data_IF_094201346489
#
_entry.id   IF_094201346489
#
_cell.length_a   1.000
_cell.length_b   1.000
_cell.length_c   1.000
_cell.angle_alpha   90.00
_cell.angle_beta   90.00
_cell.angle_gamma   90.00
#
_symmetry.space_group_name_H-M   'P 1'
#
loop_
_entity.id
_entity.type
_entity.pdbx_description
1 polymer ?
#
# COMPACT_ATOMS: atom_id res chain seq x y z
N UNK A 1 -27.67 1.69 -29.34
CA UNK A 1 -27.44 0.42 -27.64
C UNK A 1 -28.15 0.87 -26.76
N UNK A 2 -28.49 -0.52 -26.56
CA UNK A 2 -29.73 -0.65 -25.55
C UNK A 2 -29.04 -0.38 -24.00
N UNK A 3 -30.15 0.40 -23.61
CA UNK A 3 -30.06 0.90 -22.11
C UNK A 3 -30.16 -0.24 -20.95
N UNK A 4 -29.24 -0.51 -19.61
CA UNK A 4 -29.38 -1.11 -19.11
C UNK A 4 -29.79 -0.57 -17.91
N UNK A 5 -30.40 -1.27 -16.57
CA UNK A 5 -29.97 -0.71 -15.07
C UNK A 5 -28.81 -0.67 -14.49
N UNK A 6 -28.95 0.36 -13.94
CA UNK A 6 -27.48 0.54 -12.37
C UNK A 6 -27.36 -0.76 -12.13
N UNK A 7 -27.85 -1.56 -11.61
CA UNK A 7 -27.77 -3.03 -11.07
C UNK A 7 -27.71 -3.68 -11.83
N UNK A 8 -27.93 -3.82 -13.08
CA UNK A 8 -27.26 -4.88 -14.01
C UNK A 8 -25.75 -4.85 -14.70
N UNK A 9 -25.62 -3.11 -14.75
CA UNK A 9 -24.11 -3.23 -14.80
C UNK A 9 -23.38 -3.40 -13.57
N UNK A 10 -24.13 -3.25 -12.12
CA UNK A 10 -22.74 -3.92 -11.27
C UNK A 10 -23.02 -4.88 -10.90
N UNK A 11 -23.96 -5.68 -11.62
CA UNK A 11 -23.74 -7.46 -11.85
C UNK A 11 -22.60 -7.57 -12.74
N UNK A 12 -22.71 -6.95 -13.87
CA UNK A 12 -22.26 -7.50 -14.88
C UNK A 12 -20.40 -6.67 -14.39
N UNK A 13 -20.20 -6.02 -14.03
CA UNK A 13 -19.13 -5.86 -12.77
C UNK A 13 -18.36 -6.84 -12.16
N UNK A 14 -19.26 -7.15 -11.19
CA UNK A 14 -19.34 -8.44 -10.41
C UNK A 14 -19.07 -9.83 -10.70
N UNK A 15 -19.76 -9.94 -12.06
CA UNK A 15 -19.35 -10.95 -12.51
C UNK A 15 -17.60 -11.25 -13.22
N UNK A 16 -17.65 -9.82 -13.56
CA UNK A 16 -16.36 -9.93 -14.69
C UNK A 16 -14.81 -9.72 -13.84
N UNK A 17 -15.19 -9.64 -12.10
CA UNK A 17 -14.21 -9.13 -11.65
C UNK A 17 -14.17 -10.93 -10.56
N UNK A 18 -15.25 -11.63 -10.97
CA UNK A 18 -14.91 -13.13 -10.49
C UNK A 18 -13.99 -13.89 -11.03
N UNK A 19 -13.76 -13.67 -12.23
CA UNK A 19 -12.88 -14.27 -13.21
C UNK A 19 -11.39 -14.11 -13.27
N UNK A 20 -11.30 -13.37 -11.72
CA UNK A 20 -10.09 -12.98 -11.19
C UNK A 20 -9.13 -13.74 -10.10
N UNK A 21 -7.65 -14.00 -9.96
CA UNK A 21 -7.50 -14.54 -8.74
C UNK A 21 -8.07 -14.22 -7.94
N UNK A 22 -8.20 -14.95 -6.32
CA UNK A 22 -8.61 -15.10 -5.68
C UNK A 22 -7.80 -13.70 -4.59
N UNK A 23 -6.34 -13.93 -4.67
CA UNK A 23 -5.45 -13.46 -4.25
C UNK A 23 -4.38 -12.42 -5.23
N UNK A 24 -4.05 -11.60 -4.57
CA UNK A 24 -2.50 -10.90 -5.01
C UNK A 24 -1.38 -10.55 -3.84
N UNK A 25 -0.30 -10.66 -3.98
CA UNK A 25 1.02 -10.63 -3.54
C UNK A 25 1.34 -8.72 -4.66
N UNK A 26 1.05 -7.63 -3.85
CA UNK A 26 0.87 -6.43 -4.34
C UNK A 26 1.62 -5.33 -3.26
N UNK A 27 3.18 -4.63 -4.66
CA UNK A 27 3.34 -4.15 -3.84
C UNK A 27 2.71 -2.87 -4.23
N UNK A 28 2.77 -1.31 -2.41
CA UNK A 28 2.00 -0.27 -2.78
C UNK A 28 3.02 0.49 -1.82
N UNK A 29 2.99 2.07 -1.95
CA UNK A 29 3.24 2.71 -0.72
C UNK A 29 1.80 3.33 0.40
N UNK A 30 2.36 2.87 1.37
CA UNK A 30 0.57 3.95 2.17
C UNK A 30 0.58 5.00 2.23
N UNK A 31 -0.29 5.55 1.54
CA UNK A 31 -0.80 6.85 1.72
C UNK A 31 -1.07 7.31 2.88
N UNK A 32 -2.27 6.37 3.29
CA UNK A 32 -2.74 7.07 4.64
C UNK A 32 -3.24 5.56 5.07
N UNK A 33 -2.89 5.68 6.77
CA UNK A 33 -3.69 4.34 7.56
C UNK A 33 -4.42 5.09 8.91
N UNK A 34 -5.74 4.33 8.83
CA UNK A 34 -6.60 4.64 9.74
C UNK A 34 -7.07 3.50 10.74
N UNK A 35 -6.72 3.41 12.21
CA UNK A 35 -7.08 2.47 12.74
C UNK A 35 -8.67 3.08 13.00
N UNK A 36 -9.42 2.62 12.81
CA UNK A 36 -10.67 2.86 13.43
C UNK A 36 -11.01 2.16 15.16
N UNK A 37 -10.69 3.02 16.35
CA UNK A 37 -10.77 2.25 17.16
C UNK A 37 -12.18 1.63 17.95
N UNK A 38 -13.44 2.00 17.10
CA UNK A 38 -14.56 1.36 17.56
C UNK A 38 -14.79 -0.27 17.11
N UNK A 39 -14.17 -0.15 15.56
CA UNK A 39 -14.62 -1.72 14.92
C UNK A 39 -13.25 -2.03 15.43
N UNK A 40 -11.95 -1.72 15.23
CA UNK A 40 -10.47 -2.31 15.41
C UNK A 40 -10.19 -2.42 13.68
N UNK A 41 -11.06 -1.97 12.65
CA UNK A 41 -10.57 -2.36 11.46
C UNK A 41 -8.74 -1.36 10.85
N UNK A 42 -8.45 -1.72 10.32
CA UNK A 42 -7.35 -0.52 9.70
C UNK A 42 -7.69 -0.43 8.08
N UNK A 43 -8.10 1.35 7.91
CA UNK A 43 -8.26 1.39 6.69
C UNK A 43 -7.07 2.14 6.07
N UNK A 44 -6.61 1.71 4.83
CA UNK A 44 -5.59 2.19 4.39
C UNK A 44 -5.78 2.76 3.00
N UNK A 45 -4.99 3.95 2.53
CA UNK A 45 -5.06 4.07 1.28
C UNK A 45 -3.93 4.04 0.83
N UNK A 46 -3.63 3.41 -0.69
CA UNK A 46 -2.72 2.80 -1.01
C UNK A 46 -2.03 3.49 -2.74
N UNK A 47 -1.24 3.73 -2.93
CA UNK A 47 -0.66 4.82 -4.25
C UNK A 47 0.41 3.54 -4.75
N UNK A 48 0.09 3.93 -6.24
CA UNK A 48 1.45 3.54 -6.58
C UNK A 48 2.40 4.98 -7.32
N UNK A 49 3.54 4.63 -7.45
CA UNK A 49 4.10 6.25 -7.69
C UNK A 49 5.44 6.08 -8.42
N UNK A 50 5.55 6.71 -9.87
CA UNK A 50 6.67 6.89 -10.51
C UNK A 50 7.61 8.33 -10.53
N UNK A 51 8.49 8.55 -9.97
CA UNK A 51 9.19 10.03 -9.92
C UNK A 51 7.79 11.12 -9.83
N UNK A 52 7.10 10.72 -8.36
CA UNK A 52 6.28 11.76 -8.08
C UNK A 52 5.29 11.54 -8.78
N UNK A 53 4.45 10.76 -10.22
CA UNK A 53 3.16 10.75 -10.44
C UNK A 53 2.61 9.43 -10.11
N UNK A 54 1.33 10.14 -9.56
CA UNK A 54 0.47 8.78 -9.57
C UNK A 54 -0.21 8.43 -10.17
N UNK A 55 0.24 6.88 -10.61
CA UNK A 55 -0.21 5.94 -11.21
C UNK A 55 -1.57 4.77 -10.81
N UNK A 56 -1.25 4.45 -9.51
CA UNK A 56 -2.59 3.79 -9.50
C UNK A 56 -2.86 4.33 -7.93
N UNK A 57 -3.94 4.21 -7.46
CA UNK A 57 -4.87 4.62 -6.63
C UNK A 57 -5.90 3.61 -5.54
N UNK A 58 -5.76 2.74 -4.53
CA UNK A 58 -6.82 1.81 -4.13
C UNK A 58 -7.33 1.90 -2.73
N UNK A 59 -8.45 2.42 -1.89
CA UNK A 59 -8.73 1.72 -0.78
C UNK A 59 -8.79 -0.43 -0.26
N UNK A 60 -8.02 -0.21 0.66
CA UNK A 60 -7.76 -1.38 1.14
C UNK A 60 -8.17 -1.27 3.29
N UNK A 61 -8.80 -2.48 3.41
CA UNK A 61 -9.68 -2.83 4.40
C UNK A 61 -8.55 -4.00 5.10
N UNK A 62 -7.82 -4.03 6.43
CA UNK A 62 -7.36 -4.89 7.18
C UNK A 62 -8.67 -4.96 8.21
N UNK A 63 -9.23 -6.41 8.22
CA UNK A 63 -10.14 -6.82 9.15
C UNK A 63 -9.55 -7.02 10.52
N UNK A 64 -10.44 -6.59 11.76
CA UNK A 64 -9.59 -6.60 12.88
C UNK A 64 -8.67 -7.63 13.37
N UNK A 65 -9.75 -8.74 12.89
CA UNK A 65 -8.65 -9.93 13.57
C UNK A 65 -6.97 -9.65 13.03
N UNK A 66 -7.17 -9.65 11.35
CA UNK A 66 -5.98 -9.69 10.23
C UNK A 66 -4.95 -8.45 11.01
N UNK A 67 -5.50 -7.51 11.37
CA UNK A 67 -5.01 -6.61 11.78
C UNK A 67 -4.01 -6.51 12.86
N UNK A 68 -4.90 -7.07 14.11
CA UNK A 68 -3.93 -7.72 15.44
C UNK A 68 -2.78 -8.23 14.66
N UNK A 69 -3.21 -9.64 13.97
CA UNK A 69 -1.60 -10.67 13.70
C UNK A 69 -0.88 -9.58 13.16
N UNK A 70 -0.93 -9.49 12.05
CA UNK A 70 -0.67 -8.39 10.85
C UNK A 70 0.84 -7.20 11.69
N UNK A 71 0.10 -6.57 12.14
CA UNK A 71 0.58 -5.54 13.09
C UNK A 71 1.58 -5.95 14.15
N UNK A 72 1.16 -6.77 14.93
CA UNK A 72 2.41 -7.61 15.88
C UNK A 72 3.55 -8.06 14.83
N UNK A 73 2.98 -8.79 14.07
CA UNK A 73 3.99 -9.33 13.31
C UNK A 73 5.22 -8.70 12.39
N UNK A 74 4.21 -7.44 12.01
CA UNK A 74 4.90 -6.07 11.33
C UNK A 74 6.05 -5.29 12.73
N UNK A 75 5.58 -5.04 13.42
CA UNK A 75 6.11 -4.12 14.57
C UNK A 75 7.13 -5.14 15.12
N UNK A 76 7.32 -6.32 15.31
CA UNK A 76 8.09 -7.10 16.12
C UNK A 76 9.72 -7.16 14.75
N UNK A 77 9.03 -7.17 13.71
CA UNK A 77 10.09 -6.99 12.66
C UNK A 77 10.85 -5.69 12.20
N UNK A 78 10.14 -4.79 11.95
CA UNK A 78 10.34 -3.75 11.54
C UNK A 78 10.29 -2.39 12.83
N UNK A 79 9.93 -2.55 13.82
CA UNK A 79 10.29 -1.99 15.13
C UNK A 79 9.13 -0.79 15.08
N UNK A 80 8.56 -0.84 13.72
CA UNK A 80 7.43 0.49 13.70
C UNK A 80 6.04 -0.29 13.30
N UNK A 81 5.08 0.71 13.13
CA UNK A 81 3.46 0.37 12.76
C UNK A 81 3.59 0.47 11.51
N UNK A 82 2.91 -0.56 10.39
CA UNK A 82 1.96 0.11 9.25
C UNK A 82 1.61 1.31 9.48
N UNK A 83 2.59 2.42 8.05
CA UNK A 83 2.45 3.55 8.26
C UNK A 83 2.05 4.35 7.21
N UNK A 84 2.09 5.68 7.06
CA UNK A 84 2.48 6.37 5.78
C UNK A 84 3.71 6.86 5.49
N UNK A 85 3.86 6.69 4.02
CA UNK A 85 5.52 6.64 3.62
C UNK A 85 5.87 5.44 3.25
N UNK A 86 5.41 4.43 3.70
CA UNK A 86 5.48 3.18 3.78
C UNK A 86 6.05 2.06 2.48
N UNK A 87 6.91 1.78 1.86
CA UNK A 87 6.55 0.66 0.71
C UNK A 87 6.18 -0.93 1.45
N UNK A 88 5.21 -1.52 0.89
CA UNK A 88 4.37 -2.54 1.67
C UNK A 88 4.51 -3.53 0.36
N UNK A 89 4.59 -4.74 0.76
CA UNK A 89 4.16 -5.94 0.14
C UNK A 89 3.08 -6.65 1.08
N UNK A 90 1.74 -6.77 -0.02
CA UNK A 90 0.66 -6.80 0.90
C UNK A 90 0.34 -8.48 -0.08
N UNK A 91 -0.37 -8.99 0.75
CA UNK A 91 -1.61 -10.15 0.19
C UNK A 91 -2.90 -9.60 0.61
N UNK A 92 -3.40 -9.39 -0.68
CA UNK A 92 -4.73 -9.09 -0.95
C UNK A 92 -6.15 -9.53 -2.27
N UNK A 93 -7.51 -9.38 -1.23
CA UNK A 93 -8.45 -10.35 -2.30
C UNK A 93 -9.02 -8.86 -2.91
N UNK A 94 -9.30 -9.23 -3.99
CA UNK A 94 -10.59 -7.62 -5.01
C UNK A 94 -11.74 -8.29 -4.09
N UNK A 95 -12.15 -7.03 -3.86
CA UNK A 95 -13.61 -6.88 -3.68
C UNK A 95 -14.13 -6.25 -4.08
N UNK A 96 -15.27 -6.52 -4.88
CA UNK A 96 -16.78 -5.17 -5.36
C UNK A 96 -17.71 -5.32 -4.39
N UNK A 97 -18.23 -4.13 -4.12
CA UNK A 97 -18.96 -3.71 -3.23
C UNK A 97 -20.40 -2.67 -4.12
N UNK A 98 -21.39 -3.11 -4.76
CA UNK A 98 -22.71 -2.21 -5.19
C UNK A 98 -22.35 -1.29 -4.99
N UNK A 99 -22.61 -1.07 -3.27
CA UNK A 99 -22.62 0.65 -2.93
C UNK A 99 -21.08 1.38 -2.99
N UNK A 100 -20.18 0.63 -2.68
CA UNK A 100 -19.02 1.02 -1.87
C UNK A 100 -17.85 1.23 -3.48
N UNK A 101 -17.93 0.33 -4.33
CA UNK A 101 -17.22 0.51 -5.72
C UNK A 101 -16.02 -0.78 -4.76
N UNK A 102 -14.81 -0.57 -5.61
CA UNK A 102 -13.96 -1.37 -6.03
C UNK A 102 -12.95 -1.03 -4.54
N UNK A 103 -12.66 -2.30 -3.70
CA UNK A 103 -11.34 -2.56 -2.40
C UNK A 103 -10.58 -3.50 -2.47
N UNK A 104 -9.81 -3.12 -1.82
CA UNK A 104 -8.74 -4.61 -1.32
C UNK A 104 -9.36 -5.17 -0.20
N UNK A 105 -8.97 -6.08 0.38
CA UNK A 105 -9.12 -6.85 1.39
C UNK A 105 -7.63 -7.32 1.80
N UNK A 106 -6.81 -6.54 3.02
CA UNK A 106 -5.62 -7.29 3.49
C UNK A 106 -5.40 -8.05 4.00
N UNK A 107 -5.01 -9.69 3.49
CA UNK A 107 -4.83 -10.79 4.06
C UNK A 107 -3.88 -10.83 5.22
N UNK A 108 -2.50 -10.18 4.54
CA UNK A 108 -0.89 -10.10 5.09
C UNK A 108 -0.53 -9.19 4.88
N UNK A 109 0.87 -9.00 5.74
CA UNK A 109 1.66 -7.91 5.38
C UNK A 109 3.34 -8.81 5.01
N UNK A 110 3.59 -8.63 4.12
CA UNK A 110 5.24 -9.22 4.33
C UNK A 110 6.01 -7.89 4.86
N UNK A 111 6.95 -8.29 6.16
CA UNK A 111 7.36 -6.75 6.75
C UNK A 111 9.26 -7.00 6.62
N UNK A 112 9.21 -8.23 5.39
CA UNK A 112 10.88 -8.54 5.20
C UNK A 112 10.98 -7.43 4.32
N UNK A 113 9.93 -7.64 3.14
CA UNK A 113 9.97 -6.49 1.78
C UNK A 113 9.79 -4.82 2.28
N UNK A 114 9.25 -4.38 3.60
CA UNK A 114 9.42 -3.41 4.07
C UNK A 114 10.83 -2.69 4.71
N UNK A 115 11.39 -3.76 5.45
CA UNK A 115 12.46 -3.48 5.99
C UNK A 115 13.51 -3.38 5.16
N UNK A 116 13.72 -4.34 3.59
CA UNK A 116 14.97 -4.30 2.63
C UNK A 116 14.60 -2.52 2.06
N UNK A 117 13.46 -2.21 1.71
CA UNK A 117 13.33 -0.71 0.86
C UNK A 117 13.77 0.06 2.16
N UNK A 118 13.66 -0.08 3.52
CA UNK A 118 13.89 0.88 4.18
C UNK A 118 15.57 1.39 4.77
N UNK A 119 16.30 0.17 4.50
CA UNK A 119 17.73 0.06 4.49
C UNK A 119 18.20 0.94 3.52
N UNK A 120 17.73 0.31 2.12
CA UNK A 120 18.22 0.75 0.72
C UNK A 120 18.06 2.24 0.14
N UNK A 121 16.77 2.68 1.06
CA UNK A 121 16.51 4.22 0.94
C UNK A 121 17.59 4.82 1.94
N UNK A 122 17.85 4.44 3.01
CA UNK A 122 18.86 4.68 4.38
C UNK A 122 19.85 4.55 3.27
N UNK A 123 20.51 3.99 2.64
CA UNK A 123 21.87 3.71 1.71
C UNK A 123 21.53 4.68 0.27
N UNK A 124 20.55 4.43 -0.14
CA UNK A 124 20.24 5.69 -0.99
C UNK A 124 20.99 7.03 -0.43
N UNK A 125 20.04 7.74 0.74
CA UNK A 125 20.43 8.39 1.49
C UNK A 125 21.58 9.34 1.25
N UNK A 126 22.78 8.37 2.55
CA UNK A 126 23.54 8.53 2.75
C UNK A 126 24.25 8.79 1.23
N UNK A 127 24.51 8.22 0.15
CA UNK A 127 25.65 8.03 -0.23
C UNK A 127 24.86 9.34 -1.70
N UNK A 128 23.85 10.02 -1.05
CA UNK A 128 23.21 11.03 -2.12
C UNK A 128 24.38 12.51 -1.32
N UNK A 129 23.90 12.32 0.20
CA UNK A 129 24.57 13.72 0.90
C UNK A 129 26.13 13.41 0.96
N UNK A 130 26.88 12.22 0.72
CA UNK A 130 28.42 12.24 0.26
C UNK A 130 28.82 12.58 -0.42
N UNK A 131 27.89 13.01 -1.75
CA UNK A 131 28.20 13.19 -3.24
C UNK A 131 28.34 14.79 -2.88
N UNK A 132 26.82 14.98 -2.81
CA UNK A 132 26.66 16.66 -2.01
C UNK A 132 27.70 17.55 -1.30
N UNK A 133 28.40 16.83 -0.16
CA UNK A 133 29.37 17.38 0.74
C UNK A 133 30.37 17.44 0.10
N UNK A 134 30.99 16.49 -1.08
CA UNK A 134 32.58 16.38 -2.29
C UNK A 134 32.15 17.48 -2.67
N UNK A 135 30.96 18.00 -3.22
CA UNK A 135 30.79 18.76 -4.43
C UNK A 135 31.12 20.18 -3.59
N UNK A 136 30.32 20.54 -2.52
CA UNK A 136 30.76 21.47 -1.75
C UNK A 136 31.60 22.13 -1.82
N UNK A 137 32.75 20.99 -1.01
CA UNK A 137 34.09 21.31 -0.97
C UNK A 137 34.80 21.31 -1.84
N UNK A 138 35.13 20.97 -3.09
CA UNK A 138 35.25 20.93 -4.22
C UNK A 138 35.04 22.65 -4.83
N UNK A 139 33.94 22.78 -4.40
CA UNK A 139 33.65 24.50 -4.95
C UNK A 139 34.37 25.43 -4.22
N UNK A 140 34.37 25.48 -2.91
CA UNK A 140 35.60 26.47 -2.11
C UNK A 140 36.72 26.10 -2.07
N UNK A 141 37.51 25.23 -2.93
CA UNK A 141 38.87 25.84 -3.17
C UNK A 141 39.01 26.37 -4.78
N UNK A 142 38.39 26.94 -5.33
CA UNK A 142 38.05 27.73 -6.42
C UNK A 142 38.43 29.14 -6.13
#
# INVERSE_FOLDING_TARGET
MDSISLKELASRISGALAALDSEYWVVAEVAQANLNQRSGHCYLDLVDKLDDELLAQMRATIWKWSFQKISAKFSLATGSEIGAGMKVLLLVEVRFHEIYGLSLNVKDVDPSYTLGDMARKRQETIERLEKEGIFHKNKEKK
#
